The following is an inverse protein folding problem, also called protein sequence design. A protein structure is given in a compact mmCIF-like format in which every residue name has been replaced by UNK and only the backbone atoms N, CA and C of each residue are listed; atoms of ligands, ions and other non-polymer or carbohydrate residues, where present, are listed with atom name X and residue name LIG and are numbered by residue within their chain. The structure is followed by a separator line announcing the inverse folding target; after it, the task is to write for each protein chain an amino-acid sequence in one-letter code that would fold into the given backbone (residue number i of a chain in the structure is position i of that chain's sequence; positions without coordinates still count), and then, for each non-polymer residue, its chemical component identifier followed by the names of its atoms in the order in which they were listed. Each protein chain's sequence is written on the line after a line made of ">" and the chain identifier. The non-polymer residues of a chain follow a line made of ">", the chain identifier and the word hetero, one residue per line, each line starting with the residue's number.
data_IF_968527094839
#
_entry.id   IF_968527094839
#
_cell.length_a   1.000
_cell.length_b   1.000
_cell.length_c   1.000
_cell.angle_alpha   90.00
_cell.angle_beta   90.00
_cell.angle_gamma   90.00
#
_symmetry.space_group_name_H-M   'P 1'
#
loop_
_entity.id
_entity.type
_entity.pdbx_description
1 polymer ?
#
# COMPACT_ATOMS: atom_id res chain seq x y z
N UNK A 1 16.48 -1.89 -27.54
CA UNK A 1 14.98 -2.33 -27.08
C UNK A 1 14.22 -2.43 -28.24
N UNK A 2 13.80 -3.56 -28.34
CA UNK A 2 12.86 -3.90 -29.42
C UNK A 2 12.09 -3.26 -30.17
N UNK A 3 11.97 -2.82 -31.50
CA UNK A 3 10.78 -1.88 -31.95
C UNK A 3 9.33 -2.19 -31.10
N UNK A 4 8.88 -3.26 -31.35
CA UNK A 4 7.50 -3.53 -31.09
C UNK A 4 6.99 -2.94 -29.14
N UNK A 5 8.59 -3.02 -28.45
CA UNK A 5 8.34 -2.64 -27.13
C UNK A 5 8.45 -1.04 -27.12
N UNK A 6 8.93 -0.27 -28.11
CA UNK A 6 8.83 1.14 -27.83
C UNK A 6 7.73 1.73 -28.40
N UNK A 7 6.92 0.87 -29.23
CA UNK A 7 5.74 1.03 -29.70
C UNK A 7 4.48 0.98 -28.42
N UNK A 8 4.41 -0.25 -27.66
CA UNK A 8 3.63 -0.64 -26.64
C UNK A 8 3.69 0.56 -25.80
N UNK A 9 4.93 1.15 -25.33
CA UNK A 9 5.59 2.18 -24.40
C UNK A 9 4.64 3.64 -24.94
N UNK A 10 4.40 3.94 -26.50
CA UNK A 10 3.78 5.34 -26.84
C UNK A 10 2.47 5.09 -26.56
N UNK A 11 1.86 4.12 -26.90
CA UNK A 11 0.45 3.80 -27.20
C UNK A 11 -0.24 3.69 -25.73
N UNK A 12 0.79 3.19 -24.48
CA UNK A 12 0.44 3.05 -23.14
C UNK A 12 0.31 4.27 -22.56
N UNK A 13 1.62 5.72 -23.06
CA UNK A 13 1.65 6.91 -22.55
C UNK A 13 0.38 7.50 -23.13
N UNK A 14 -0.03 7.59 -24.67
CA UNK A 14 -1.09 8.18 -25.20
C UNK A 14 -2.37 7.95 -24.69
N UNK A 15 -2.83 6.70 -23.89
CA UNK A 15 -3.81 6.04 -23.67
C UNK A 15 -4.08 7.02 -22.06
N UNK A 16 -3.05 6.73 -21.16
CA UNK A 16 -3.22 6.93 -19.63
C UNK A 16 -2.76 8.76 -19.97
N UNK A 17 -2.58 9.27 -21.05
CA UNK A 17 -3.34 11.13 -21.16
C UNK A 17 -4.56 11.43 -21.48
N UNK A 18 -5.01 10.39 -22.41
CA UNK A 18 -6.28 10.36 -22.47
C UNK A 18 -7.38 10.06 -21.24
N UNK A 19 -6.92 9.17 -20.36
CA UNK A 19 -8.09 9.04 -19.37
C UNK A 19 -7.17 9.47 -18.10
N UNK A 20 -6.44 10.69 -18.19
CA UNK A 20 -5.79 10.96 -16.73
C UNK A 20 -6.78 11.63 -15.95
N UNK A 21 -7.90 11.87 -15.89
CA UNK A 21 -8.48 11.82 -15.10
C UNK A 21 -9.49 10.68 -14.02
N UNK A 22 -9.05 9.91 -14.61
CA UNK A 22 -9.66 8.49 -13.89
C UNK A 22 -8.23 7.95 -12.91
N UNK A 23 -7.10 8.44 -14.00
CA UNK A 23 -6.02 8.01 -12.66
C UNK A 23 -6.16 8.00 -11.66
N UNK A 24 -6.46 8.87 -11.32
CA UNK A 24 -7.18 9.71 -9.27
C UNK A 24 -7.90 8.60 -8.68
N UNK A 25 -9.11 8.29 -9.23
CA UNK A 25 -9.72 6.89 -9.00
C UNK A 25 -8.96 6.14 -8.81
N UNK A 26 -7.62 5.20 -9.37
CA UNK A 26 -6.58 4.54 -8.30
C UNK A 26 -6.14 4.73 -7.26
N UNK A 27 -6.34 5.81 -6.86
CA UNK A 27 -5.95 6.52 -5.95
C UNK A 27 -6.36 5.33 -4.44
N UNK A 28 -7.56 5.93 -4.12
CA UNK A 28 -8.19 4.32 -3.36
C UNK A 28 -7.43 2.99 -3.43
N UNK A 29 -7.54 2.03 -4.25
CA UNK A 29 -7.22 0.80 -5.10
C UNK A 29 -5.79 1.02 -4.87
N UNK A 30 -5.05 1.54 -4.63
CA UNK A 30 -3.41 1.69 -4.82
C UNK A 30 -2.80 1.21 -2.72
N UNK A 31 -4.18 2.55 -2.61
CA UNK A 31 -3.94 2.64 -0.91
C UNK A 31 -4.46 1.12 -0.25
N UNK A 32 -5.77 1.13 -1.07
CA UNK A 32 -6.62 -0.31 -0.04
C UNK A 32 -5.35 -1.66 -0.33
N UNK A 33 -4.66 -1.62 -1.47
CA UNK A 33 -4.36 -3.06 -1.49
C UNK A 33 -2.88 -3.00 -0.30
N UNK A 34 -1.93 -1.33 0.03
CA UNK A 34 -1.06 -1.89 1.00
C UNK A 34 -1.63 -2.04 1.96
N UNK A 35 -3.12 -1.36 2.39
CA UNK A 35 -3.65 -1.98 3.46
C UNK A 35 -3.92 -3.45 3.33
N UNK A 36 -4.27 -4.42 2.46
CA UNK A 36 -3.93 -5.86 2.07
C UNK A 36 -2.91 -6.77 2.39
N UNK A 37 -1.95 -5.45 2.05
CA UNK A 37 -0.56 -6.54 1.99
C UNK A 37 0.05 -6.59 3.71
N UNK A 38 -0.72 -6.06 4.63
CA UNK A 38 -0.24 -6.02 6.02
C UNK A 38 -0.88 -7.40 6.77
N UNK A 39 -2.09 -7.90 6.12
CA UNK A 39 -2.88 -9.04 6.51
C UNK A 39 -2.26 -10.40 5.77
N UNK A 40 -1.55 -10.38 5.03
CA UNK A 40 -0.77 -11.39 3.70
C UNK A 40 0.50 -11.27 4.31
N UNK A 41 1.31 -10.22 4.90
CA UNK A 41 2.88 -10.32 5.24
C UNK A 41 2.96 -10.65 6.78
N UNK A 42 4.07 -11.98 6.89
CA UNK A 42 4.07 -12.05 8.08
C UNK A 42 4.14 -11.52 9.31
N UNK A 43 5.26 -10.47 9.05
CA UNK A 43 6.14 -10.07 10.52
C UNK A 43 6.83 -8.43 9.68
N UNK A 44 6.73 -7.68 10.97
CA UNK A 44 7.39 -6.39 10.79
C UNK A 44 8.22 -6.03 10.14
N UNK A 45 9.58 -7.19 9.69
CA UNK A 45 10.71 -6.78 9.07
C UNK A 45 9.99 -7.11 7.46
N UNK A 46 9.29 -7.96 7.05
CA UNK A 46 8.55 -7.97 6.16
C UNK A 46 7.31 -6.75 5.81
N UNK A 47 6.84 -6.47 6.46
CA UNK A 47 6.34 -5.29 6.24
C UNK A 47 7.22 -4.26 5.98
N UNK A 48 8.27 -3.56 6.24
CA UNK A 48 9.63 -2.68 5.88
C UNK A 48 10.20 -3.28 4.53
N UNK A 49 10.37 -3.96 4.12
CA UNK A 49 10.70 -4.63 2.99
C UNK A 49 10.00 -4.30 2.33
N UNK A 50 8.69 -4.65 2.12
CA UNK A 50 7.22 -4.27 1.18
C UNK A 50 7.47 -2.81 0.64
N UNK A 51 7.65 -1.67 2.17
CA UNK A 51 7.31 -0.78 1.84
C UNK A 51 8.81 -0.02 1.15
N UNK A 52 10.27 -0.46 1.60
CA UNK A 52 11.22 0.07 0.65
C UNK A 52 11.20 -0.39 -0.90
N UNK A 53 10.31 -1.48 -1.28
CA UNK A 53 10.57 -2.33 -2.26
C UNK A 53 9.28 -0.81 -3.21
N UNK A 54 7.94 -1.23 -2.91
CA UNK A 54 7.14 -0.18 -2.82
C UNK A 54 7.29 1.25 -3.59
N UNK A 55 8.73 1.90 -2.51
CA UNK A 55 9.47 3.17 -2.74
C UNK A 55 10.59 3.00 -3.74
N UNK A 56 11.13 2.17 -3.95
CA UNK A 56 12.45 1.61 -5.15
C UNK A 56 11.46 1.82 -6.04
N UNK A 57 10.23 1.11 -6.22
CA UNK A 57 9.54 0.73 -7.45
C UNK A 57 9.33 2.06 -8.37
N UNK A 58 8.60 3.12 -6.85
CA UNK A 58 8.57 4.62 -7.43
C UNK A 58 9.39 5.66 -7.79
N UNK A 59 10.63 5.14 -7.11
CA UNK A 59 11.66 6.04 -7.48
C UNK A 59 12.06 5.70 -9.00
N UNK A 60 12.35 4.12 -9.20
CA UNK A 60 13.02 3.46 -10.55
C UNK A 60 12.21 4.25 -11.76
N UNK A 61 10.91 3.69 -11.97
CA UNK A 61 9.88 4.47 -12.27
C UNK A 61 10.27 6.01 -12.99
N UNK A 62 10.24 6.71 -12.22
CA UNK A 62 10.80 8.50 -12.13
C UNK A 62 11.99 8.49 -12.85
N UNK A 63 13.04 7.43 -12.83
CA UNK A 63 14.41 7.74 -13.12
C UNK A 63 14.20 7.22 -14.66
N UNK A 64 13.47 5.78 -15.02
CA UNK A 64 13.92 5.23 -16.46
C UNK A 64 12.82 6.24 -17.17
N UNK A 65 11.70 6.28 -16.68
CA UNK A 65 10.11 6.71 -17.55
C UNK A 65 10.19 8.60 -18.21
N UNK A 66 11.77 9.25 -17.88
CA UNK A 66 11.91 10.32 -18.53
C UNK A 66 11.12 11.38 -18.60
N UNK A 67 9.94 11.28 -17.40
CA UNK A 67 8.76 12.26 -17.79
C UNK A 67 7.35 11.70 -17.86
N UNK A 68 7.25 10.88 -18.39
CA UNK A 68 5.95 9.86 -18.80
C UNK A 68 4.95 10.07 -17.85
N UNK A 69 3.68 10.31 -18.34
CA UNK A 69 2.49 9.75 -17.54
C UNK A 69 2.22 8.44 -16.53
N UNK A 70 2.96 7.03 -17.08
CA UNK A 70 2.99 6.30 -17.10
C UNK A 70 4.21 6.27 -15.63
N UNK A 71 4.86 7.01 -15.72
CA UNK A 71 6.14 6.82 -14.70
C UNK A 71 4.97 7.44 -13.51
N UNK A 72 4.50 8.84 -13.54
CA UNK A 72 3.89 9.25 -12.30
C UNK A 72 3.18 8.41 -12.18
N UNK A 73 2.41 7.91 -12.73
CA UNK A 73 1.52 6.95 -12.34
C UNK A 73 1.81 6.11 -11.42
N UNK A 74 2.77 5.18 -11.88
CA UNK A 74 3.21 3.58 -11.19
C UNK A 74 3.80 4.95 -10.05
N UNK A 75 4.36 6.10 -10.00
CA UNK A 75 4.91 6.20 -8.55
C UNK A 75 3.85 6.58 -7.75
N UNK A 76 2.92 7.67 -8.23
CA UNK A 76 1.80 7.44 -6.89
C UNK A 76 1.05 6.39 -6.35
N UNK A 77 1.02 5.48 -7.38
CA UNK A 77 0.63 4.37 -6.91
C UNK A 77 1.50 3.78 -6.14
N UNK A 78 2.43 3.72 -5.83
CA UNK A 78 3.08 2.91 -5.29
C UNK A 78 3.69 3.51 -3.63
N UNK A 79 3.17 4.74 -4.01
CA UNK A 79 3.59 6.17 -2.71
C UNK A 79 2.44 5.64 -2.04
N UNK A 80 0.85 5.67 -2.80
CA UNK A 80 -0.37 5.11 -2.23
C UNK A 80 -0.02 3.92 -1.61
N UNK A 81 0.34 2.77 -2.07
CA UNK A 81 -0.16 1.36 -1.57
C UNK A 81 1.11 1.70 -0.56
N UNK A 82 2.43 2.25 -0.03
CA UNK A 82 3.49 2.25 1.08
C UNK A 82 2.72 3.23 1.95
N UNK A 83 2.24 4.15 1.84
CA UNK A 83 1.27 4.65 2.84
C UNK A 83 0.08 4.11 3.54
N UNK A 84 -0.70 3.13 2.55
CA UNK A 84 -1.47 2.02 2.93
C UNK A 84 -1.23 1.52 4.07
N UNK A 85 -0.04 0.47 3.68
CA UNK A 85 0.69 -0.16 4.15
C UNK A 85 1.28 0.29 5.96
N UNK A 86 1.86 1.50 5.62
CA UNK A 86 1.84 2.34 6.68
C UNK A 86 1.20 2.80 7.70
N UNK A 87 -0.33 3.33 7.18
CA UNK A 87 -1.78 3.53 7.74
C UNK A 87 -1.82 2.55 8.41
N UNK A 88 -2.37 1.33 8.82
CA UNK A 88 -2.64 0.22 9.07
C UNK A 88 -1.91 -0.29 10.27
N UNK A 89 -0.76 -0.37 9.84
CA UNK A 89 0.54 -0.76 10.81
C UNK A 89 0.42 0.25 12.04
N UNK A 90 0.51 1.22 11.83
CA UNK A 90 0.61 2.82 12.67
C UNK A 90 -0.68 2.95 13.60
N UNK A 91 -2.23 2.49 12.74
CA UNK A 91 -3.19 2.37 13.53
C UNK A 91 -3.22 0.74 14.79
N UNK A 92 -2.87 -0.01 14.11
CA UNK A 92 -2.29 -1.29 14.77
C UNK A 92 -1.70 -1.31 16.09
N UNK A 93 -0.55 -0.35 15.66
CA UNK A 93 0.45 0.11 17.02
C UNK A 93 -0.18 0.74 18.43
N UNK A 94 -1.24 1.52 17.81
CA UNK A 94 -1.89 2.60 18.50
C UNK A 94 -3.16 1.71 19.33
N UNK A 95 -3.74 1.27 18.77
CA UNK A 95 -5.19 0.13 19.66
C UNK A 95 -4.34 -0.56 19.84
N UNK A 96 -2.92 -1.20 19.83
CA UNK A 96 -2.57 -2.25 20.50
C UNK A 96 -2.62 -2.01 22.35
N UNK A 97 -3.89 -3.10 22.75
CA UNK A 97 -4.21 -3.17 24.29
C UNK A 97 -2.93 -3.87 24.88
N UNK A 98 -2.79 -3.64 26.19
CA UNK A 98 -1.59 -4.78 26.89
C UNK A 98 -2.07 -5.98 26.49
N UNK A 99 -0.77 -7.03 25.15
CA UNK A 99 -1.36 -8.04 25.18
C UNK A 99 -0.92 -8.92 26.48
N UNK A 100 -1.49 -9.55 26.35
CA UNK A 100 -1.29 -10.92 27.96
C UNK A 100 -0.08 -11.32 27.51
N UNK A 101 1.59 -11.57 28.04
CA UNK A 101 2.58 -11.96 27.78
C UNK A 101 2.10 -13.24 27.54
N UNK A 102 1.55 -14.36 28.30
CA UNK A 102 1.90 -15.37 28.39
C UNK A 102 -0.52 -15.77 28.50
N UNK A 103 -0.56 -16.94 28.29
CA UNK A 103 -1.89 -17.82 28.28
C UNK A 103 -1.99 -17.11 29.77
N UNK A 104 -3.28 -17.11 30.69
CA UNK A 104 -3.12 -16.86 32.12
C UNK A 104 -4.84 -17.70 32.04
N UNK A 105 -4.76 -18.32 32.84
CA UNK A 105 -6.61 -18.34 33.48
C UNK A 105 -6.69 -17.93 34.89
N UNK A 106 -7.43 -16.79 34.56
CA UNK A 106 -8.05 -15.54 35.71
C UNK A 106 -9.56 -16.06 35.78
N UNK A 107 -9.80 -15.55 37.15
CA UNK A 107 -11.05 -15.78 37.69
C UNK A 107 -11.29 -14.24 37.82
N UNK A 108 -12.35 -13.48 37.41
CA UNK A 108 -12.64 -12.01 37.48
C UNK A 108 -13.85 -12.31 38.06
N UNK A 109 -14.05 -11.13 38.81
CA UNK A 109 -15.40 -10.40 39.11
C UNK A 109 -16.10 -9.24 38.32
N UNK A 110 -17.15 -9.30 37.20
CA UNK A 110 -17.08 -8.04 36.14
C UNK A 110 -19.15 -7.93 36.38
N UNK A 111 -19.30 -6.45 36.41
CA UNK A 111 -20.61 -5.75 36.69
C UNK A 111 -21.19 -6.07 35.26
N UNK A 112 -22.64 -6.74 34.87
CA UNK A 112 -23.07 -6.58 33.44
C UNK A 112 -24.03 -5.20 33.84
N UNK A 113 -23.08 -4.45 32.77
CA UNK A 113 -23.57 -2.85 32.94
C UNK A 113 -25.11 -2.15 32.32
N UNK A 114 -25.19 -3.71 30.68
CA UNK A 114 -26.73 -3.43 30.24
C UNK A 114 -26.96 -5.04 29.87
N UNK A 115 -28.44 -5.11 29.66
CA UNK A 115 -28.63 -6.50 28.59
C UNK A 115 -29.71 -5.79 28.00
N UNK A 116 -29.26 -5.57 26.46
CA UNK A 116 -30.44 -5.72 25.42
C UNK A 116 -31.23 -6.67 25.13
#
# INVERSE_FOLDING_TARGET
>A
MPPIVAEAGRAIERWLEAERDQLVLWLPVALGSGIAFWFILPDPTAWRTAMLLMMALGCAALAVGRGGRTARAISVGALAAAAGLALIWARADRVAAPVLQRPIVATFAARVERIE
#
